data_IF_611761746314
#
_entry.id   IF_611761746314
#
_cell.length_a   1.000
_cell.length_b   1.000
_cell.length_c   1.000
_cell.angle_alpha   90.00
_cell.angle_beta   90.00
_cell.angle_gamma   90.00
#
_symmetry.space_group_name_H-M   'P 1'
#
loop_
_entity.id
_entity.type
_entity.pdbx_description
1 polymer ?
#
# COMPACT_ATOMS: atom_id res chain seq x y z
N UNK A 1 -10.57 -20.64 -9.52
CA UNK A 1 -11.37 -21.99 -8.89
C UNK A 1 -12.42 -22.62 -10.13
N UNK A 2 -13.87 -21.70 -10.37
CA UNK A 2 -14.33 -21.84 -11.25
C UNK A 2 -14.12 -22.90 -12.23
N UNK A 3 -13.29 -22.06 -13.42
CA UNK A 3 -12.74 -22.17 -14.69
C UNK A 3 -12.06 -24.15 -14.34
N UNK A 4 -10.96 -24.20 -13.34
CA UNK A 4 -10.50 -25.12 -13.19
C UNK A 4 -11.73 -26.22 -12.99
N UNK A 5 -12.68 -26.06 -11.90
CA UNK A 5 -14.14 -27.12 -11.58
C UNK A 5 -14.61 -27.08 -13.03
N UNK A 6 -15.31 -26.21 -13.52
CA UNK A 6 -15.59 -26.43 -14.68
C UNK A 6 -15.17 -27.16 -15.89
N UNK A 7 -13.90 -27.19 -16.25
CA UNK A 7 -12.82 -27.90 -17.13
C UNK A 7 -12.91 -29.16 -16.55
N UNK A 8 -12.62 -29.23 -15.45
CA UNK A 8 -12.48 -30.92 -14.75
C UNK A 8 -13.75 -31.56 -15.09
N UNK A 9 -14.86 -31.10 -14.61
CA UNK A 9 -16.32 -31.51 -14.95
C UNK A 9 -16.64 -32.00 -16.09
N UNK A 10 -16.80 -30.47 -16.80
CA UNK A 10 -17.19 -30.99 -18.43
C UNK A 10 -16.05 -31.94 -19.35
N UNK A 11 -14.88 -31.69 -19.06
CA UNK A 11 -13.69 -32.94 -19.86
C UNK A 11 -13.22 -33.75 -19.37
N UNK A 12 -13.27 -34.60 -17.62
CA UNK A 12 -13.09 -35.75 -16.84
C UNK A 12 -14.33 -36.31 -16.42
N UNK A 13 -16.00 -35.72 -16.91
CA UNK A 13 -16.75 -36.68 -16.22
C UNK A 13 -17.38 -36.92 -17.25
N UNK A 14 -17.90 -38.29 -17.54
CA UNK A 14 -18.67 -38.79 -18.76
C UNK A 14 -20.15 -38.55 -18.45
N UNK A 15 -20.51 -38.05 -17.34
CA UNK A 15 -21.75 -37.23 -17.42
C UNK A 15 -22.10 -36.10 -17.29
N UNK A 16 -21.24 -35.60 -17.84
CA UNK A 16 -21.09 -33.42 -18.01
C UNK A 16 -22.25 -33.01 -18.93
N UNK A 17 -22.98 -32.34 -18.00
CA UNK A 17 -23.81 -31.80 -19.01
C UNK A 17 -24.05 -31.62 -20.22
N UNK A 18 -25.42 -32.34 -20.19
CA UNK A 18 -26.72 -31.81 -21.49
C UNK A 18 -26.35 -32.43 -23.11
N UNK A 19 -24.85 -33.25 -23.52
CA UNK A 19 -24.39 -33.72 -24.52
C UNK A 19 -24.96 -34.87 -25.17
N UNK A 20 -24.76 -35.76 -24.00
CA UNK A 20 -25.47 -37.04 -24.37
C UNK A 20 -26.43 -37.43 -23.93
N UNK A 21 -27.77 -37.06 -23.07
CA UNK A 21 -28.65 -37.42 -22.74
C UNK A 21 -29.96 -36.63 -23.23
N UNK A 22 -31.17 -36.89 -23.79
CA UNK A 22 -32.31 -36.62 -24.23
C UNK A 22 -33.27 -35.50 -23.24
N UNK A 23 -33.94 -34.75 -23.82
CA UNK A 23 -34.34 -33.38 -22.27
C UNK A 23 -35.29 -34.00 -21.26
N UNK A 24 -35.58 -34.73 -21.48
CA UNK A 24 -36.43 -36.38 -20.34
C UNK A 24 -36.06 -37.19 -19.46
N UNK A 25 -34.44 -36.95 -19.53
CA UNK A 25 -34.09 -38.18 -18.65
C UNK A 25 -32.82 -37.63 -17.60
N UNK A 26 -32.60 -36.62 -16.85
CA UNK A 26 -31.80 -35.67 -16.05
C UNK A 26 -32.29 -36.04 -14.83
N UNK A 27 -31.42 -37.40 -14.06
CA UNK A 27 -32.00 -37.56 -12.72
C UNK A 27 -30.62 -37.28 -12.00
N UNK A 28 -31.01 -35.99 -11.43
CA UNK A 28 -30.20 -35.87 -10.27
C UNK A 28 -30.57 -36.84 -9.10
N UNK A 29 -29.01 -37.47 -8.32
CA UNK A 29 -28.57 -38.13 -7.55
C UNK A 29 -27.61 -37.86 -6.31
N UNK A 30 -27.62 -37.32 -5.23
CA UNK A 30 -26.85 -36.90 -4.74
C UNK A 30 -26.16 -37.63 -4.38
N UNK A 31 -25.62 -39.11 -4.56
CA UNK A 31 -24.57 -40.21 -4.44
C UNK A 31 -23.60 -40.25 -5.80
N UNK A 32 -23.51 -39.85 -6.77
CA UNK A 32 -23.26 -39.85 -8.51
C UNK A 32 -23.42 -38.60 -9.00
N UNK A 33 -24.04 -37.66 -8.86
CA UNK A 33 -24.13 -36.49 -9.48
C UNK A 33 -23.33 -35.48 -8.64
N UNK A 34 -22.45 -34.58 -9.53
CA UNK A 34 -21.45 -33.44 -9.12
C UNK A 34 -22.20 -31.77 -9.65
N UNK A 35 -23.47 -31.51 -10.21
CA UNK A 35 -23.74 -30.73 -10.58
C UNK A 35 -23.62 -30.04 -9.32
N UNK A 36 -24.31 -30.77 -7.87
CA UNK A 36 -24.61 -29.72 -6.90
C UNK A 36 -23.15 -28.88 -6.15
N UNK A 37 -21.86 -29.75 -6.65
CA UNK A 37 -21.11 -29.31 -6.06
C UNK A 37 -19.92 -28.25 -7.17
N UNK A 38 -20.28 -28.52 -8.67
CA UNK A 38 -20.09 -27.49 -9.87
C UNK A 38 -20.56 -26.25 -9.44
N UNK A 39 -22.38 -26.58 -9.04
CA UNK A 39 -22.93 -25.09 -8.62
C UNK A 39 -22.80 -24.22 -7.45
N UNK A 40 -22.35 -25.18 -6.60
CA UNK A 40 -21.76 -24.66 -5.13
C UNK A 40 -20.67 -23.76 -5.34
N UNK A 41 -19.54 -24.18 -6.14
CA UNK A 41 -17.99 -23.11 -6.52
C UNK A 41 -18.58 -22.09 -7.44
N UNK A 42 -19.19 -22.41 -8.27
CA UNK A 42 -19.62 -21.05 -8.90
C UNK A 42 -20.90 -20.04 -7.86
N UNK A 43 -21.43 -20.37 -7.54
CA UNK A 43 -22.38 -19.61 -6.61
C UNK A 43 -21.72 -19.08 -5.69
N UNK A 44 -20.65 -19.56 -4.92
CA UNK A 44 -19.70 -19.16 -3.74
C UNK A 44 -18.67 -17.95 -4.26
N UNK A 45 -18.26 -18.72 -5.23
CA UNK A 45 -16.93 -17.85 -6.22
C UNK A 45 -18.13 -15.86 -6.25
N UNK A 46 -19.15 -16.67 -6.69
CA UNK A 46 -19.80 -14.96 -7.36
C UNK A 46 -20.47 -14.29 -5.76
N UNK A 47 -20.85 -14.82 -5.01
CA UNK A 47 -20.92 -14.55 -3.54
C UNK A 47 -19.66 -13.77 -2.81
N UNK A 48 -18.33 -14.31 -3.36
CA UNK A 48 -17.22 -14.07 -2.37
C UNK A 48 -16.90 -12.58 -3.27
N UNK A 49 -17.01 -12.97 -4.62
CA UNK A 49 -16.80 -11.68 -5.84
C UNK A 49 -17.87 -10.64 -5.47
N UNK A 50 -18.97 -10.85 -5.04
CA UNK A 50 -19.73 -9.27 -4.86
C UNK A 50 -19.59 -9.03 -3.23
N UNK A 51 -19.23 -9.98 -2.19
CA UNK A 51 -18.69 -9.44 -1.06
C UNK A 51 -17.55 -8.15 -0.87
N UNK A 52 -16.64 -8.97 -1.95
CA UNK A 52 -15.50 -8.31 -2.00
C UNK A 52 -15.88 -6.96 -2.66
N UNK A 53 -16.72 -6.71 -3.50
CA UNK A 53 -16.89 -5.20 -4.07
C UNK A 53 -17.65 -4.52 -3.59
N UNK A 54 -18.65 -5.05 -2.51
CA UNK A 54 -18.99 -4.59 -2.06
C UNK A 54 -18.65 -3.77 0.02
N UNK A 55 -17.61 -4.49 -0.14
CA UNK A 55 -16.93 -4.13 0.49
C UNK A 55 -15.74 -3.43 0.97
N UNK A 56 -15.49 -2.84 -0.68
CA UNK A 56 -14.62 -1.71 -0.37
C UNK A 56 -14.45 -0.41 0.63
N UNK A 57 -15.99 -0.03 1.03
CA UNK A 57 -16.21 1.00 1.68
C UNK A 57 -15.88 0.79 3.05
N UNK A 58 -16.26 -0.82 3.30
CA UNK A 58 -15.82 -0.91 5.15
C UNK A 58 -14.82 -2.34 5.18
N UNK A 59 -14.01 -1.46 4.82
CA UNK A 59 -12.22 -2.81 4.82
C UNK A 59 -12.36 -3.53 4.62
N UNK A 60 -13.44 -4.42 3.83
CA UNK A 60 -13.46 -5.69 3.55
C UNK A 60 -14.03 -6.26 4.28
N UNK A 61 -15.04 -6.04 5.44
CA UNK A 61 -15.48 -6.43 6.43
C UNK A 61 -16.53 -7.84 5.87
N UNK A 62 -17.31 -7.16 4.96
CA UNK A 62 -18.40 -8.07 4.01
C UNK A 62 -17.38 -9.06 3.40
N UNK A 63 -16.65 -9.19 2.86
CA UNK A 63 -15.56 -10.00 2.43
C UNK A 63 -15.31 -11.49 3.53
N UNK A 64 -14.78 -10.94 4.23
CA UNK A 64 -14.38 -11.66 5.52
C UNK A 64 -15.53 -12.44 6.44
N UNK A 65 -16.48 -11.78 6.60
CA UNK A 65 -17.04 -12.50 7.14
C UNK A 65 -18.59 -13.66 6.50
N UNK A 66 -18.52 -12.90 5.08
CA UNK A 66 -18.89 -14.19 4.15
C UNK A 66 -17.90 -15.13 3.07
N UNK A 67 -16.55 -15.05 3.58
CA UNK A 67 -15.82 -16.13 3.61
C UNK A 67 -16.27 -16.87 4.05
N UNK A 68 -16.08 -16.49 6.10
CA UNK A 68 -15.61 -17.67 7.10
C UNK A 68 -17.36 -18.70 6.71
N UNK A 69 -18.26 -17.84 6.89
CA UNK A 69 -19.80 -18.37 6.46
C UNK A 69 -20.16 -19.17 5.56
N UNK A 70 -19.09 -18.87 4.10
CA UNK A 70 -18.96 -19.71 3.25
C UNK A 70 -18.32 -21.10 3.24
N UNK A 71 -16.94 -20.94 3.76
CA UNK A 71 -16.19 -21.73 4.25
C UNK A 71 -17.20 -22.91 5.47
N UNK A 72 -17.52 -22.39 6.30
CA UNK A 72 -18.15 -22.99 7.21
C UNK A 72 -19.37 -24.03 6.88
N UNK A 73 -20.07 -23.75 5.90
CA UNK A 73 -20.77 -23.90 5.56
C UNK A 73 -20.28 -25.47 4.49
N UNK A 74 -20.09 -24.75 3.25
CA UNK A 74 -19.59 -25.53 2.15
C UNK A 74 -18.67 -26.83 2.08
N UNK A 75 -17.69 -26.03 3.02
CA UNK A 75 -16.69 -27.19 3.69
C UNK A 75 -17.25 -28.72 4.22
N UNK A 76 -17.69 -28.48 5.21
CA UNK A 76 -18.87 -29.42 6.18
C UNK A 76 -19.49 -30.33 4.95
N UNK A 77 -20.49 -29.41 4.17
CA UNK A 77 -20.91 -30.12 3.00
C UNK A 77 -20.11 -30.74 2.06
N UNK A 78 -19.26 -30.61 1.54
CA UNK A 78 -18.59 -31.13 0.83
C UNK A 78 -17.75 -32.84 1.13
N UNK A 79 -17.27 -32.43 2.99
CA UNK A 79 -16.95 -33.45 3.43
C UNK A 79 -18.23 -35.06 3.29
N UNK A 80 -19.21 -34.58 3.93
CA UNK A 80 -20.39 -35.44 3.60
C UNK A 80 -20.86 -35.84 2.54
N UNK A 81 -20.51 -34.82 1.36
CA UNK A 81 -20.93 -35.38 0.23
C UNK A 81 -19.29 -36.09 -0.60
N UNK A 82 -17.96 -36.11 0.01
CA UNK A 82 -17.25 -36.69 -0.39
C UNK A 82 -17.19 -38.09 -0.23
N UNK A 83 -17.61 -38.02 1.23
CA UNK A 83 -17.78 -39.55 1.98
C UNK A 83 -18.92 -40.42 1.01
N UNK A 84 -19.86 -39.54 0.92
CA UNK A 84 -21.05 -40.69 0.40
C UNK A 84 -20.77 -41.13 -0.91
N UNK A 85 -20.27 -39.95 -1.61
CA UNK A 85 -20.12 -40.30 -3.27
C UNK A 85 -19.67 -41.49 -3.51
N UNK A 86 -20.34 -42.17 -4.56
CA UNK A 86 -20.37 -43.15 -4.91
C UNK A 86 -19.27 -43.15 -6.11
N UNK A 87 -17.76 -43.06 -5.99
CA UNK A 87 -16.58 -43.26 -6.92
C UNK A 87 -16.49 -44.53 -8.22
N UNK A 88 -16.76 -44.02 -9.39
CA UNK A 88 -17.22 -44.82 -10.06
C UNK A 88 -16.50 -44.57 -11.85
N UNK A 89 -16.61 -44.67 -12.75
CA UNK A 89 -15.00 -44.49 -14.00
C UNK A 89 -14.67 -42.75 -13.87
N UNK A 90 -15.81 -42.16 -13.33
CA UNK A 90 -15.13 -40.56 -13.16
C UNK A 90 -14.20 -40.29 -12.27
N UNK A 91 -13.99 -41.43 -11.45
CA UNK A 91 -13.40 -41.18 -9.64
C UNK A 91 -11.98 -40.18 -9.73
N UNK A 92 -10.95 -39.97 -10.53
CA UNK A 92 -10.33 -39.04 -10.75
C UNK A 92 -10.81 -37.70 -10.78
N UNK A 93 -11.60 -37.47 -11.28
CA UNK A 93 -12.65 -35.93 -11.85
C UNK A 93 -12.80 -35.96 -10.68
N UNK A 94 -13.81 -36.60 -10.20
CA UNK A 94 -14.84 -36.32 -9.15
C UNK A 94 -13.77 -35.57 -7.66
N UNK A 95 -12.69 -36.77 -7.31
CA UNK A 95 -11.63 -36.34 -6.50
C UNK A 95 -11.10 -35.18 -6.35
N UNK A 96 -10.67 -34.65 -7.88
CA UNK A 96 -10.26 -33.56 -8.11
C UNK A 96 -11.19 -32.02 -7.84
N UNK A 97 -12.19 -32.66 -8.38
CA UNK A 97 -13.12 -31.53 -8.21
C UNK A 97 -13.39 -31.17 -6.25
N UNK A 98 -13.86 -32.13 -5.91
CA UNK A 98 -13.75 -32.36 -4.28
C UNK A 98 -12.47 -31.63 -3.63
N UNK A 99 -11.24 -31.79 -3.90
CA UNK A 99 -10.18 -31.57 -3.75
C UNK A 99 -9.74 -29.97 -4.02
N UNK A 100 -10.31 -29.49 -5.21
CA UNK A 100 -10.40 -28.54 -5.70
C UNK A 100 -11.06 -26.96 -4.52
N UNK A 101 -12.71 -27.78 -4.74
CA UNK A 101 -13.39 -26.71 -4.42
C UNK A 101 -12.87 -26.70 -2.30
N UNK A 102 -12.99 -27.60 -2.20
CA UNK A 102 -12.20 -27.74 -0.87
C UNK A 102 -11.22 -26.88 -0.62
N UNK A 103 -9.88 -27.06 -1.02
CA UNK A 103 -9.08 -26.13 -0.78
C UNK A 103 -9.37 -24.62 -1.25
N UNK A 104 -10.18 -24.41 -2.01
CA UNK A 104 -10.87 -23.30 -2.20
C UNK A 104 -11.24 -22.52 -0.96
N UNK A 105 -12.14 -23.42 -0.43
CA UNK A 105 -13.01 -22.46 0.67
C UNK A 105 -11.87 -22.27 1.75
N UNK A 106 -10.48 -22.46 1.91
CA UNK A 106 -9.95 -22.03 2.64
C UNK A 106 -8.80 -20.74 2.34
N UNK A 107 -8.50 -20.99 0.75
CA UNK A 107 -8.03 -20.20 0.43
C UNK A 107 -8.58 -18.82 -0.12
N UNK A 108 -10.19 -18.62 0.06
CA UNK A 108 -10.66 -17.36 0.48
C UNK A 108 -10.81 -16.58 1.63
N UNK A 109 -10.39 -17.36 2.92
CA UNK A 109 -10.48 -17.44 4.11
C UNK A 109 -9.18 -16.72 4.16
N UNK A 110 -7.86 -17.20 4.16
CA UNK A 110 -6.58 -16.28 4.33
C UNK A 110 -6.79 -15.16 3.17
N UNK A 111 -7.34 -15.02 1.95
CA UNK A 111 -6.86 -13.96 1.27
C UNK A 111 -7.85 -13.20 1.89
N UNK A 112 -9.41 -13.27 2.45
CA UNK A 112 -9.90 -12.37 3.07
C UNK A 112 -9.51 -11.58 4.35
N UNK A 113 -8.85 -12.60 5.27
CA UNK A 113 -8.44 -12.28 6.27
C UNK A 113 -6.80 -11.28 6.15
N UNK A 114 -6.17 -11.77 4.74
CA UNK A 114 -4.61 -10.47 4.70
C UNK A 114 -5.41 -9.52 3.90
N UNK A 115 -6.56 -9.34 3.44
CA UNK A 115 -7.51 -7.97 2.63
C UNK A 115 -7.24 -7.33 3.70
N UNK A 116 -8.54 -8.18 4.91
CA UNK A 116 -8.86 -7.49 5.90
C UNK A 116 -8.10 -6.59 7.05
N UNK A 117 -6.83 -7.52 6.99
CA UNK A 117 -6.16 -6.83 7.92
C UNK A 117 -5.08 -5.56 7.41
N UNK A 118 -4.66 -6.02 5.88
CA UNK A 118 -4.07 -4.87 5.36
C UNK A 118 -5.04 -3.36 5.61
N UNK A 119 -6.19 -3.56 5.22
CA UNK A 119 -7.27 -2.12 4.84
C UNK A 119 -7.20 -1.48 6.51
N UNK A 120 -6.92 -2.69 7.27
CA UNK A 120 -7.34 -2.09 9.04
C UNK A 120 -6.09 -2.00 9.25
N UNK A 121 -4.54 -1.98 9.15
CA UNK A 121 -3.55 -1.08 8.88
C UNK A 121 -3.19 0.07 8.33
N UNK A 122 -3.75 0.12 7.07
CA UNK A 122 -4.49 1.32 6.07
C UNK A 122 -4.68 2.31 6.89
N UNK A 123 -6.24 2.02 7.08
CA UNK A 123 -7.13 2.95 8.44
C UNK A 123 -6.44 3.63 9.16
N UNK A 124 -5.86 2.78 10.45
CA UNK A 124 -4.71 3.23 11.22
C UNK A 124 -4.04 4.27 11.00
N UNK A 125 -3.39 4.05 9.71
CA UNK A 125 -2.03 5.04 9.18
C UNK A 125 -3.28 6.32 8.62
N UNK A 126 -4.24 6.72 8.87
CA UNK A 126 -4.93 7.21 8.01
C UNK A 126 -5.33 7.45 6.65
N UNK A 127 -4.95 5.99 5.83
CA UNK A 127 -4.74 5.81 4.37
C UNK A 127 -6.41 5.15 4.02
N UNK A 128 -7.62 5.56 4.93
CA UNK A 128 -8.74 5.02 4.72
C UNK A 128 -9.26 6.06 3.50
N UNK A 129 -9.92 5.44 2.48
CA UNK A 129 -10.49 5.49 1.15
C UNK A 129 -10.22 5.96 -0.09
N UNK A 130 -8.48 5.69 -0.12
CA UNK A 130 -7.80 6.22 -1.40
C UNK A 130 -7.47 4.89 -1.68
N UNK A 131 -7.64 5.01 -3.12
CA UNK A 131 -7.33 4.00 -4.30
C UNK A 131 -7.27 2.50 -4.81
N UNK A 132 -7.43 2.04 -5.29
CA UNK A 132 -7.36 0.35 -5.51
C UNK A 132 -5.22 0.40 -5.49
N UNK A 133 -5.09 -1.53 -5.11
CA UNK A 133 -3.87 -1.67 -5.10
C UNK A 133 -2.61 -1.27 -5.65
N UNK A 134 -3.29 -1.00 -7.09
CA UNK A 134 -2.45 -0.70 -8.16
C UNK A 134 -2.34 1.26 -8.22
N UNK A 135 -3.07 1.81 -7.69
CA UNK A 135 -3.01 3.24 -7.76
C UNK A 135 -2.68 4.12 -7.22
N UNK A 136 -1.66 3.50 -6.44
CA UNK A 136 -0.50 4.42 -5.63
C UNK A 136 0.31 5.18 -6.16
N UNK A 137 0.10 6.00 -6.91
CA UNK A 137 0.26 7.32 -7.81
C UNK A 137 0.24 8.33 -7.06
N UNK A 138 0.74 9.53 -7.27
CA UNK A 138 1.07 10.69 -6.69
C UNK A 138 -0.60 11.83 -6.23
N UNK A 139 -1.40 11.11 -7.30
CA UNK A 139 -3.10 11.89 -6.43
C UNK A 139 -3.49 11.15 -5.53
N UNK A 140 -3.14 10.22 -5.14
CA UNK A 140 -3.87 9.48 -3.70
C UNK A 140 -2.89 10.42 -2.67
N UNK A 141 -1.69 11.35 -2.51
CA UNK A 141 -0.96 11.72 -1.90
C UNK A 141 -1.78 13.10 -1.83
N UNK A 142 -1.97 13.93 -3.19
CA UNK A 142 -2.45 14.99 -3.58
C UNK A 142 -3.67 15.39 -2.75
N UNK A 143 -4.67 14.23 -2.72
CA UNK A 143 -5.86 14.28 -2.27
C UNK A 143 -5.82 14.26 -0.79
N UNK A 144 -5.14 13.85 -0.36
CA UNK A 144 -5.01 13.91 1.21
C UNK A 144 -4.68 15.10 1.81
N UNK A 145 -4.15 15.86 1.26
CA UNK A 145 -4.14 17.24 1.51
C UNK A 145 -5.43 18.46 1.07
N UNK A 146 -6.02 18.22 0.21
CA UNK A 146 -7.30 18.90 -0.31
C UNK A 146 -8.39 18.45 0.83
N UNK A 147 -7.94 18.46 2.35
CA UNK A 147 -8.84 18.58 3.19
C UNK A 147 -8.99 19.90 3.13
N UNK A 148 -10.06 20.51 2.94
CA UNK A 148 -10.71 21.95 3.13
C UNK A 148 -9.91 22.62 4.58
N UNK A 149 -10.33 21.90 5.64
CA UNK A 149 -9.87 22.20 6.68
C UNK A 149 -8.12 21.97 7.17
N UNK A 150 -7.36 21.68 6.04
CA UNK A 150 -5.85 21.67 6.59
C UNK A 150 -5.37 22.99 5.50
N UNK A 151 -5.83 23.21 4.60
CA UNK A 151 -5.88 24.31 3.53
C UNK A 151 -6.16 25.17 4.44
N UNK A 152 -7.32 25.55 5.08
CA UNK A 152 -7.59 26.80 6.09
C UNK A 152 -6.90 26.92 7.58
N UNK A 153 -6.33 25.67 7.67
CA UNK A 153 -4.96 25.87 9.00
C UNK A 153 -3.63 26.44 8.66
N UNK A 154 -3.40 25.97 7.19
CA UNK A 154 -1.97 26.62 6.22
C UNK A 154 -2.61 28.03 5.65
N UNK A 155 -3.70 28.31 5.36
CA UNK A 155 -4.21 30.06 5.00
C UNK A 155 -4.04 30.82 6.27
N UNK A 156 -3.99 30.60 7.22
CA UNK A 156 -4.02 31.40 8.59
C UNK A 156 -2.53 32.22 8.72
N UNK A 157 -1.47 31.66 8.12
CA UNK A 157 0.09 32.24 8.54
C UNK A 157 0.22 33.00 7.32
N UNK A 158 -0.96 34.01 7.05
CA UNK A 158 -1.02 35.77 5.79
C UNK A 158 -0.38 36.25 7.55
N UNK A 159 1.23 36.71 7.33
CA UNK A 159 1.69 37.53 8.38
C UNK A 159 0.64 38.11 9.40
N UNK A 160 0.61 37.35 10.35
CA UNK A 160 0.42 38.56 11.56
C UNK A 160 1.41 39.59 12.33
N UNK A 161 1.47 40.61 12.57
CA UNK A 161 1.56 41.75 12.74
C UNK A 161 2.48 41.49 13.53
N UNK A 162 2.91 39.80 14.34
CA UNK A 162 4.28 39.44 15.09
C UNK A 162 4.54 38.46 15.02
N UNK A 163 4.71 38.00 13.40
CA UNK A 163 5.47 36.73 12.95
C UNK A 163 6.71 37.25 13.14
N UNK A 164 8.07 36.36 13.69
CA UNK A 164 9.32 37.04 13.34
C UNK A 164 9.59 36.08 11.81
N UNK A 165 10.88 37.13 11.60
CA UNK A 165 11.27 36.04 9.76
C UNK A 165 12.16 35.10 10.42
N UNK A 166 11.96 33.95 9.47
CA UNK A 166 12.20 32.48 10.11
C UNK A 166 14.02 32.53 10.27
N UNK A 167 14.76 33.19 9.58
CA UNK A 167 15.69 33.53 9.58
C UNK A 167 16.37 34.31 11.51
N UNK A 168 15.65 34.67 11.79
CA UNK A 168 15.84 35.21 12.85
C UNK A 168 15.86 34.35 14.07
N UNK A 169 14.76 32.72 13.84
CA UNK A 169 14.88 32.06 14.97
C UNK A 169 16.29 30.59 14.06
N UNK A 170 16.74 31.33 13.29
CA UNK A 170 18.20 30.40 13.15
C UNK A 170 19.03 30.03 14.33
N UNK A 171 19.84 28.78 14.17
CA UNK A 171 20.64 28.55 15.62
C UNK A 171 22.23 28.94 14.69
N UNK A 172 23.42 28.73 14.98
CA UNK A 172 24.15 29.16 14.59
C UNK A 172 24.93 28.59 13.54
N UNK A 173 24.00 26.71 13.97
CA UNK A 173 24.85 25.90 12.41
C UNK A 173 23.42 26.15 11.51
N UNK A 174 22.92 26.89 11.74
CA UNK A 174 21.35 26.46 10.35
C UNK A 174 21.99 27.06 9.27
N UNK A 175 21.75 26.93 8.19
CA UNK A 175 22.11 27.06 6.80
C UNK A 175 20.53 27.44 5.62
N UNK A 176 21.32 28.16 4.63
CA UNK A 176 19.88 28.62 4.10
C UNK A 176 20.29 28.35 2.35
N UNK A 177 18.87 27.54 1.90
CA UNK A 177 19.87 27.77 0.29
C UNK A 177 18.46 27.77 -0.95
N UNK A 178 18.55 28.69 -1.62
CA UNK A 178 16.91 28.63 -2.45
C UNK A 178 17.21 27.41 -3.69
N UNK A 179 16.30 26.78 -3.29
CA UNK A 179 15.86 25.53 -4.33
C UNK A 179 14.44 25.60 -5.01
N UNK A 180 14.59 25.70 -6.59
CA UNK A 180 13.01 26.21 -7.54
C UNK A 180 12.42 27.09 -6.46
N UNK A 181 12.99 27.92 -6.28
CA UNK A 181 12.31 29.02 -5.70
C UNK A 181 11.19 29.24 -3.99
N UNK A 182 11.79 28.21 -3.40
CA UNK A 182 11.91 27.67 -2.27
C UNK A 182 13.40 27.98 -1.05
N UNK A 183 13.38 28.57 -0.62
CA UNK A 183 14.37 29.12 0.73
C UNK A 183 14.65 27.67 1.30
N UNK A 184 15.22 26.76 1.18
CA UNK A 184 15.22 25.93 2.38
C UNK A 184 16.14 25.59 3.12
N UNK A 185 15.66 25.46 4.86
CA UNK A 185 16.86 25.35 5.91
C UNK A 185 17.16 23.91 5.97
N UNK A 186 18.27 23.78 6.43
CA UNK A 186 19.48 22.58 6.32
C UNK A 186 20.26 23.15 7.39
N UNK A 187 20.66 21.89 7.97
CA UNK A 187 22.12 22.16 9.02
C UNK A 187 23.18 20.74 7.87
N UNK A 188 23.88 20.85 8.69
CA UNK A 188 25.32 20.02 8.38
C UNK A 188 25.84 20.00 9.32
N UNK A 189 27.03 18.99 8.59
CA UNK A 189 28.16 18.18 9.80
C UNK A 189 29.20 17.60 9.00
N UNK A 190 30.54 18.11 8.75
CA UNK A 190 31.46 18.00 7.48
C UNK A 190 32.42 17.10 9.23
N UNK A 191 33.35 16.40 8.82
CA UNK A 191 34.14 15.44 9.65
C UNK A 191 35.85 16.40 9.97
N UNK A 192 35.55 16.84 10.69
CA UNK A 192 37.31 17.96 10.48
C UNK A 192 38.59 16.97 10.05
N UNK A 193 38.19 15.69 10.07
CA UNK A 193 39.59 14.76 10.04
C UNK A 193 39.53 14.53 8.08
N UNK A 194 38.71 15.47 7.38
CA UNK A 194 39.13 14.64 6.33
C UNK A 194 40.39 15.17 5.15
N UNK A 195 41.39 13.77 5.67
CA UNK A 195 42.08 13.86 4.24
C UNK A 195 41.48 13.71 2.71
N UNK A 196 41.90 14.69 1.86
CA UNK A 196 41.09 15.22 0.68
C UNK A 196 41.49 13.72 0.09
N UNK A 197 40.25 12.83 -0.10
CA UNK A 197 39.97 11.27 -0.54
C UNK A 197 38.48 11.54 -1.37
N UNK A 198 38.09 10.99 -1.92
CA UNK A 198 36.61 10.61 -3.05
C UNK A 198 35.89 10.80 -2.30
N UNK A 199 35.52 11.32 -1.03
CA UNK A 199 34.39 11.02 -0.02
C UNK A 199 34.23 12.26 0.33
N UNK A 200 34.37 13.06 -0.37
CA UNK A 200 34.11 14.73 -0.25
C UNK A 200 33.04 15.40 -1.14
N UNK A 201 32.44 14.32 -2.32
CA UNK A 201 31.61 14.14 -3.25
C UNK A 201 30.23 13.06 -2.86
N UNK A 202 30.79 12.62 -1.05
CA UNK A 202 29.85 11.97 -0.68
C UNK A 202 29.06 12.38 0.88
N UNK A 203 27.97 12.09 0.74
CA UNK A 203 26.87 12.50 1.63
C UNK A 203 25.61 11.54 2.28
N UNK A 204 25.98 11.77 3.78
CA UNK A 204 24.61 11.50 4.47
C UNK A 204 23.34 11.87 4.38
N UNK A 205 21.91 12.04 3.81
CA UNK A 205 21.01 13.11 3.80
C UNK A 205 19.56 12.42 4.81
N UNK A 206 19.35 13.42 5.80
CA UNK A 206 18.51 12.95 6.86
C UNK A 206 17.30 13.80 6.16
N UNK A 207 15.92 12.79 6.22
CA UNK A 207 14.83 12.63 5.32
C UNK A 207 13.70 12.68 7.26
N UNK A 208 13.59 13.86 7.59
CA UNK A 208 12.43 13.95 8.43
C UNK A 208 10.76 13.49 8.66
N UNK A 209 10.22 13.06 8.95
CA UNK A 209 8.75 12.97 8.72
C UNK A 209 7.70 14.05 8.94
N UNK A 210 6.26 13.24 9.34
CA UNK A 210 5.34 14.40 9.47
C UNK A 210 5.51 14.99 10.83
N UNK A 211 5.06 16.23 11.10
CA UNK A 211 5.71 17.41 11.84
C UNK A 211 7.10 17.35 12.46
N UNK A 212 7.88 16.25 12.04
CA UNK A 212 9.09 16.75 12.10
C UNK A 212 10.19 18.06 11.54
N UNK A 213 11.33 18.00 12.15
CA UNK A 213 11.87 18.64 11.46
C UNK A 213 13.73 18.56 11.52
N UNK A 214 14.64 19.08 11.12
CA UNK A 214 16.14 18.63 11.07
C UNK A 214 16.26 18.68 12.40
N UNK A 215 15.98 19.66 13.85
CA UNK A 215 16.20 19.00 15.00
C UNK A 215 15.96 17.92 15.63
N UNK A 216 15.00 17.04 14.55
CA UNK A 216 15.23 15.27 15.09
C UNK A 216 16.38 14.82 15.19
N UNK A 217 17.69 15.05 14.47
CA UNK A 217 18.49 14.62 13.98
C UNK A 217 19.53 15.13 14.30
N UNK A 218 19.12 16.10 15.35
CA UNK A 218 20.52 16.54 16.03
C UNK A 218 21.66 16.45 17.05
N UNK A 219 21.23 15.02 18.06
CA UNK A 219 22.10 14.04 18.40
C UNK A 219 22.86 13.44 17.56
N UNK A 220 22.43 13.11 16.35
CA UNK A 220 23.03 12.01 15.69
C UNK A 220 24.09 11.85 14.46
N UNK A 221 23.54 13.49 13.99
CA UNK A 221 24.28 14.06 12.91
C UNK A 221 25.71 14.12 12.81
N UNK A 222 26.31 14.36 14.04
CA UNK A 222 27.94 14.78 14.56
C UNK A 222 28.36 13.33 14.61
N UNK A 223 27.64 12.41 15.70
CA UNK A 223 28.47 11.01 15.66
C UNK A 223 28.36 9.96 14.35
N UNK A 224 27.64 9.89 13.42
CA UNK A 224 27.26 9.51 12.06
C UNK A 224 28.67 10.33 11.14
N UNK A 225 28.68 11.56 10.99
CA UNK A 225 29.51 12.52 10.41
C UNK A 225 30.90 11.74 10.44
N UNK A 226 31.44 11.57 11.62
CA UNK A 226 32.55 11.28 12.45
C UNK A 226 32.89 9.58 12.56
N UNK A 227 31.84 8.56 12.40
CA UNK A 227 31.80 6.89 12.34
C UNK A 227 31.45 6.39 10.87
N UNK A 228 30.99 7.35 10.06
CA UNK A 228 31.40 7.37 8.66
C UNK A 228 32.05 8.03 7.61
N UNK A 229 32.81 9.18 8.46
CA UNK A 229 34.05 9.91 7.69
C UNK A 229 33.04 10.56 6.56
N UNK A 230 31.89 10.90 6.75
CA UNK A 230 31.38 11.72 5.14
C UNK A 230 30.24 12.81 5.81
N UNK A 231 30.09 13.78 4.82
CA UNK A 231 29.89 14.69 5.17
C UNK A 231 27.98 14.05 5.33
N UNK A 232 26.79 14.98 6.44
CA UNK A 232 26.01 14.23 6.59
C UNK A 232 25.09 15.62 6.54
N UNK A 233 24.11 15.30 6.17
CA UNK A 233 23.00 16.62 5.91
C UNK A 233 21.73 16.29 6.06
N UNK A 234 20.79 17.51 6.70
CA UNK A 234 19.98 17.48 7.45
C UNK A 234 18.63 18.51 6.86
N UNK A 235 17.30 18.39 6.46
CA UNK A 235 16.82 19.76 5.63
C UNK A 235 15.28 19.43 6.39
N UNK A 236 15.39 20.67 6.38
CA UNK A 236 13.30 20.95 6.47
C UNK A 236 12.49 20.98 5.24
N UNK A 237 12.17 20.07 5.33
CA UNK A 237 10.55 19.99 4.31
C UNK A 237 9.83 21.39 4.03
N UNK A 238 9.29 21.27 2.77
CA UNK A 238 8.60 22.36 2.55
C UNK A 238 7.61 22.46 3.61
N UNK A 239 6.57 23.45 4.16
CA UNK A 239 5.72 23.59 5.71
C UNK A 239 6.50 23.12 6.76
N UNK A 240 7.89 22.68 6.80
CA UNK A 240 8.21 22.68 8.17
C UNK A 240 9.39 23.39 8.86
N UNK A 241 9.98 23.14 10.02
CA UNK A 241 10.67 24.14 10.20
C UNK A 241 11.47 25.51 9.68
N UNK A 242 12.21 26.07 9.55
CA UNK A 242 12.67 27.35 8.81
C UNK A 242 12.50 27.50 7.56
N UNK A 243 12.33 26.68 6.78
CA UNK A 243 12.03 26.57 4.89
C UNK A 243 10.75 27.36 4.83
N UNK A 244 10.60 28.30 3.64
CA UNK A 244 9.92 29.09 3.43
C UNK A 244 8.67 28.27 3.05
N UNK A 245 7.64 28.75 3.00
CA UNK A 245 5.88 28.69 2.15
C UNK A 245 5.40 29.23 1.48
N UNK A 246 6.24 29.15 0.09
CA UNK A 246 5.31 29.90 -1.19
C UNK A 246 4.06 29.13 -1.37
N UNK A 247 3.01 29.70 -1.84
CA UNK A 247 1.98 29.54 -2.11
C UNK A 247 1.93 28.11 -2.93
N UNK A 248 0.85 27.49 -2.86
CA UNK A 248 0.79 25.81 -3.50
C UNK A 248 0.38 26.38 -4.89
N UNK A 249 1.35 25.95 -5.75
CA UNK A 249 0.73 25.98 -7.10
C UNK A 249 0.45 25.04 -8.16
N UNK A 250 0.07 24.84 -8.97
CA UNK A 250 -0.60 23.52 -10.18
C UNK A 250 0.04 22.63 -9.73
N UNK A 251 -0.79 21.10 -9.80
CA UNK A 251 0.41 19.95 -9.18
C UNK A 251 1.93 20.02 -9.52
N UNK A 252 2.49 20.13 -10.95
CA UNK A 252 3.71 20.07 -10.89
C UNK A 252 4.68 20.52 -10.60
N UNK A 253 4.54 21.83 -10.41
CA UNK A 253 5.29 23.33 -10.00
C UNK A 253 4.93 23.24 -8.39
N UNK A 254 3.89 22.11 -7.44
CA UNK A 254 3.56 22.68 -5.48
C UNK A 254 4.72 22.02 -5.49
N UNK A 255 5.37 22.52 -4.51
CA UNK A 255 6.22 22.42 -3.48
C UNK A 255 6.07 21.42 -2.70
N UNK A 256 4.83 21.52 -2.19
CA UNK A 256 4.56 20.30 -1.11
C UNK A 256 4.16 18.79 -1.93
N UNK A 257 4.24 18.51 -3.05
CA UNK A 257 3.62 17.12 -3.72
C UNK A 257 5.07 16.33 -3.48
N UNK A 258 5.10 15.29 -3.10
CA UNK A 258 6.09 14.25 -2.91
C UNK A 258 6.97 14.66 -4.03
N UNK A 259 6.83 14.55 -5.25
CA UNK A 259 7.74 14.32 -6.38
C UNK A 259 8.69 15.64 -6.14
N UNK A 260 7.57 16.83 -6.39
CA UNK A 260 8.06 18.02 -5.79
C UNK A 260 9.52 17.90 -4.59
N UNK A 261 9.56 17.43 -3.62
CA UNK A 261 10.21 17.53 -2.34
C UNK A 261 11.19 16.51 -3.08
N UNK A 262 11.43 15.25 -3.41
CA UNK A 262 12.35 14.70 -3.84
C UNK A 262 13.00 15.17 -4.67
N UNK A 263 12.38 15.83 -5.62
CA UNK A 263 13.56 16.86 -6.92
C UNK A 263 14.16 17.68 -6.37
N UNK A 264 13.60 18.39 -5.11
CA UNK A 264 14.09 19.88 -4.36
C UNK A 264 15.16 19.03 -3.70
N UNK A 265 15.24 18.13 -2.98
CA UNK A 265 15.96 17.29 -2.54
C UNK A 265 17.10 17.22 -3.56
N UNK A 266 16.96 16.38 -4.67
CA UNK A 266 18.51 16.13 -4.93
C UNK A 266 18.79 17.34 -5.71
N UNK A 267 17.79 18.17 -6.02
CA UNK A 267 18.89 19.62 -6.46
C UNK A 267 19.82 20.37 -5.97
N UNK A 268 19.34 20.36 -4.10
CA UNK A 268 19.65 20.64 -3.08
C UNK A 268 21.17 19.64 -2.57
N UNK A 269 20.73 18.67 -2.63
CA UNK A 269 22.19 17.59 -3.23
C UNK A 269 23.23 18.30 -3.85
N UNK A 270 22.27 18.25 -5.00
CA UNK A 270 23.58 19.02 -6.16
C UNK A 270 24.16 20.47 -6.32
N UNK A 271 23.55 21.30 -5.64
CA UNK A 271 24.11 22.75 -5.53
C UNK A 271 25.16 22.33 -4.26
N UNK A 272 24.78 21.65 -3.57
CA UNK A 272 25.76 21.52 -2.55
C UNK A 272 26.86 20.63 -2.76
N UNK A 273 27.25 20.03 -3.88
CA UNK A 273 28.69 19.19 -4.33
C UNK A 273 28.57 17.80 -4.28
N UNK A 274 27.68 17.14 -3.83
CA UNK A 274 27.16 15.69 -3.23
C UNK A 274 26.89 14.74 -4.71
N UNK A 275 27.55 14.09 -5.57
CA UNK A 275 27.69 13.02 -6.33
C UNK A 275 26.48 12.32 -5.95
N UNK A 276 27.16 11.54 -4.57
CA UNK A 276 26.92 10.17 -4.46
C UNK A 276 25.81 10.69 -3.02
N UNK A 277 24.56 9.68 -2.76
CA UNK A 277 23.62 10.04 -1.54
C UNK A 277 23.37 9.23 -0.71
N UNK A 278 23.84 8.80 0.70
CA UNK A 278 22.74 7.89 1.37
C UNK A 278 21.69 8.66 1.85
N UNK A 279 20.59 8.02 1.47
CA UNK A 279 19.39 8.42 2.05
C UNK A 279 18.92 7.82 3.65
N UNK A 280 18.59 8.43 4.55
CA UNK A 280 17.87 7.84 5.58
C UNK A 280 16.98 9.09 5.82
N UNK A 281 15.49 8.07 5.63
CA UNK A 281 14.55 8.94 6.69
C UNK A 281 13.70 7.94 7.52
N UNK A 282 13.05 8.83 8.59
CA UNK A 282 12.06 8.50 9.82
C UNK A 282 10.66 9.28 9.39
N UNK A 283 9.42 8.11 9.45
CA UNK A 283 7.94 8.43 9.32
C UNK A 283 7.34 9.00 11.03
#
# INVERSE_FOLDING_TARGET
EVVAVLLIYLLGTSRSLIIHEPPNRYHFSYMHSLEDVVGLSCTRSALLSIAYAAGMRHMHRPYLYCSYLLAAACFPYLIVKMILFRYSQDAVSASAIFIITGLFCWVHVFAARRTAEWARRRYQMGLAGFGYPWEEGEEAWSMLRRAPDLEAMTKSSDAGDGDVAADSMADEDSKFLEVGGVKVHYKEVVPSTVVPSMNDRMGIVLVHGFGGGVFAWRHIMEPLAIQCQCRVLAFDRPAFGLTSRPPPAADRDNPYTMGSQAHMLLQLCGMLGLERIIIAAHA
#
